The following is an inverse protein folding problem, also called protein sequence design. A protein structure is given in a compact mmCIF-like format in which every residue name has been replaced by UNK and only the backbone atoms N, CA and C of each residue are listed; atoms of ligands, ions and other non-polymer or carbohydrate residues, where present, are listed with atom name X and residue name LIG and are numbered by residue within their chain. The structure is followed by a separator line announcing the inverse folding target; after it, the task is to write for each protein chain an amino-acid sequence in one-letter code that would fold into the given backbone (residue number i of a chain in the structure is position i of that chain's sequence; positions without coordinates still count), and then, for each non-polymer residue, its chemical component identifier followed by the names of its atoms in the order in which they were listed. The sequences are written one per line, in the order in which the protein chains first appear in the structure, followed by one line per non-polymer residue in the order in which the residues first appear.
data_IF_165267806389
#
_entry.id   IF_165267806389
#
_cell.length_a   1.000
_cell.length_b   1.000
_cell.length_c   1.000
_cell.angle_alpha   90.00
_cell.angle_beta   90.00
_cell.angle_gamma   90.00
#
_symmetry.space_group_name_H-M   'P 1'
#
loop_
_entity.id
_entity.type
_entity.pdbx_description
1 polymer ?
#
# COMPACT_ATOMS: atom_id res chain seq x y z
N UNK A 1 19.91 33.64 28.33
CA UNK A 1 20.24 33.29 27.24
C UNK A 1 19.55 32.76 26.08
N UNK A 2 19.59 33.70 24.76
CA UNK A 2 19.01 33.08 23.77
C UNK A 2 19.61 32.00 23.01
N UNK A 3 19.25 31.01 22.39
CA UNK A 3 20.14 30.52 21.59
C UNK A 3 20.28 31.55 20.30
N UNK A 4 21.05 31.40 19.63
CA UNK A 4 21.45 32.44 18.43
C UNK A 4 21.77 31.03 17.10
N UNK A 5 21.15 31.52 15.84
CA UNK A 5 20.44 30.86 14.98
C UNK A 5 21.90 31.39 13.99
N UNK A 6 22.53 30.49 13.41
CA UNK A 6 23.36 30.25 12.36
C UNK A 6 22.58 30.65 11.21
N UNK A 7 23.56 31.92 10.18
CA UNK A 7 22.46 31.79 8.70
C UNK A 7 23.00 30.66 7.87
N UNK A 8 21.68 30.81 6.79
CA UNK A 8 21.86 30.06 6.09
C UNK A 8 22.64 30.84 5.02
N UNK A 9 23.74 29.95 4.24
CA UNK A 9 24.36 30.03 3.14
C UNK A 9 26.01 28.96 2.53
N UNK A 10 25.49 28.35 1.51
CA UNK A 10 26.17 28.10 0.63
C UNK A 10 26.99 27.20 0.91
N UNK A 11 27.28 25.75 -0.02
CA UNK A 11 27.89 24.61 -0.28
C UNK A 11 28.44 23.76 0.89
N UNK A 12 27.32 22.87 0.93
CA UNK A 12 28.20 21.40 1.76
C UNK A 12 27.37 20.40 0.23
N UNK A 13 28.52 19.42 0.38
CA UNK A 13 28.19 18.21 -0.71
C UNK A 13 27.48 17.38 -0.31
N UNK A 14 27.07 16.40 -0.84
CA UNK A 14 26.05 15.68 -1.53
C UNK A 14 26.18 14.36 0.04
N UNK A 15 25.15 14.39 1.15
CA UNK A 15 25.37 13.62 1.85
C UNK A 15 24.28 11.84 1.51
N UNK A 16 25.33 11.02 1.76
CA UNK A 16 24.21 9.87 1.41
C UNK A 16 22.79 10.02 1.91
N UNK A 17 21.98 9.25 0.78
CA UNK A 17 20.27 9.44 1.13
C UNK A 17 19.81 8.53 1.99
N UNK A 18 20.17 7.38 2.98
CA UNK A 18 20.13 7.04 3.95
C UNK A 18 19.12 7.17 5.10
N UNK A 19 19.96 8.51 5.37
CA UNK A 19 20.05 9.07 6.81
C UNK A 19 19.16 10.80 7.19
N UNK A 20 17.84 10.61 7.46
CA UNK A 20 16.79 11.52 7.43
C UNK A 20 16.01 10.99 7.00
N UNK A 21 14.18 10.76 7.63
CA UNK A 21 13.22 10.49 7.28
C UNK A 21 12.64 12.36 7.53
N UNK A 22 13.17 13.38 6.99
CA UNK A 22 12.46 14.15 7.28
C UNK A 22 11.32 14.80 7.99
N UNK A 23 11.79 14.47 9.24
CA UNK A 23 9.32 14.35 10.18
C UNK A 23 9.42 15.59 10.08
N UNK A 24 8.77 16.20 8.88
CA UNK A 24 8.10 17.48 9.01
C UNK A 24 7.51 17.90 9.80
N UNK A 25 7.24 18.43 11.10
CA UNK A 25 6.26 18.93 12.06
C UNK A 25 5.08 19.43 11.43
N UNK A 26 3.86 19.36 11.58
CA UNK A 26 2.58 19.67 10.90
C UNK A 26 2.59 21.61 10.90
N UNK A 27 2.91 21.89 11.35
CA UNK A 27 3.53 23.96 11.28
C UNK A 27 4.51 24.27 10.69
N UNK A 28 5.23 23.54 9.74
CA UNK A 28 6.05 24.63 9.05
C UNK A 28 5.84 25.36 7.85
N UNK A 29 6.03 26.67 7.85
CA UNK A 29 5.72 27.59 6.78
C UNK A 29 6.10 27.28 5.31
N UNK A 30 4.94 26.69 4.85
CA UNK A 30 5.68 26.68 3.13
C UNK A 30 5.14 25.39 2.16
N UNK A 31 3.80 25.01 2.95
CA UNK A 31 3.25 24.12 1.86
C UNK A 31 1.69 24.05 2.05
N UNK A 32 1.18 23.52 1.15
CA UNK A 32 -0.44 24.41 0.85
C UNK A 32 -1.46 22.93 1.91
N UNK A 33 -0.92 22.70 2.89
CA UNK A 33 -1.95 22.28 4.00
C UNK A 33 -0.49 22.09 5.14
N UNK A 34 -1.25 23.45 5.37
CA UNK A 34 -1.13 24.01 7.36
C UNK A 34 -1.73 24.53 7.55
N UNK A 35 -2.29 23.92 8.91
CA UNK A 35 -3.43 25.27 9.94
C UNK A 35 -2.76 25.73 11.34
N UNK A 36 -1.59 26.62 10.75
CA UNK A 36 -0.55 27.17 11.64
C UNK A 36 -1.44 29.17 12.03
N UNK A 37 -2.48 28.75 12.17
CA UNK A 37 -2.89 30.08 13.20
C UNK A 37 -3.44 30.13 14.13
N UNK A 38 -2.34 29.55 15.81
CA UNK A 38 -2.10 30.24 16.89
C UNK A 38 -1.01 30.18 17.49
N UNK A 39 -0.93 31.89 17.21
CA UNK A 39 0.01 32.43 17.98
C UNK A 39 0.41 33.70 17.22
N UNK A 40 -0.10 34.98 17.25
CA UNK A 40 0.08 36.26 17.69
C UNK A 40 -1.24 37.60 17.50
N UNK A 41 -1.09 38.10 18.66
CA UNK A 41 -2.34 38.91 18.80
C UNK A 41 -2.74 40.19 18.39
N UNK A 42 -2.69 39.67 16.56
CA UNK A 42 -3.39 40.84 15.93
C UNK A 42 -4.25 40.14 14.76
N UNK A 43 -4.92 39.36 15.09
CA UNK A 43 -6.27 38.87 13.65
C UNK A 43 -7.64 39.48 14.14
N UNK A 44 -7.78 40.33 12.89
CA UNK A 44 -8.67 41.22 12.72
C UNK A 44 -8.91 40.34 11.23
N UNK A 45 -10.36 39.83 11.72
CA UNK A 45 -11.10 38.47 10.76
C UNK A 45 -10.61 37.17 11.06
N UNK A 46 -10.77 36.50 11.96
CA UNK A 46 -11.18 35.17 12.00
C UNK A 46 -12.13 34.64 10.87
N UNK A 47 -11.39 34.48 9.85
CA UNK A 47 -12.36 33.40 8.73
C UNK A 47 -12.37 32.26 9.22
N UNK A 48 -13.03 31.90 9.67
CA UNK A 48 -13.79 30.26 9.53
C UNK A 48 -12.98 29.89 7.97
N UNK A 49 -12.63 28.80 8.03
CA UNK A 49 -12.38 28.07 6.59
C UNK A 49 -13.96 27.69 6.30
N UNK A 50 -15.23 28.82 5.95
CA UNK A 50 -16.12 28.56 5.22
C UNK A 50 -15.95 27.59 3.79
N UNK A 51 -15.94 26.26 3.82
CA UNK A 51 -16.64 25.35 2.41
C UNK A 51 -17.03 26.37 2.02
N UNK A 52 -16.71 26.65 0.62
CA UNK A 52 -17.92 27.30 -0.65
C UNK A 52 -18.55 26.02 -0.51
N UNK A 53 -19.95 26.37 -0.51
CA UNK A 53 -21.16 26.32 -0.70
C UNK A 53 -21.62 25.74 -1.67
N UNK A 54 -21.39 24.45 -2.32
CA UNK A 54 -21.67 24.11 -3.62
C UNK A 54 -22.57 25.12 -4.54
N UNK A 55 -22.54 25.82 -5.57
CA UNK A 55 -22.92 26.37 -6.36
C UNK A 55 -23.83 25.87 -7.02
N UNK A 56 -25.37 25.66 -6.87
CA UNK A 56 -26.17 25.17 -7.97
C UNK A 56 -25.69 24.61 -9.27
N UNK A 57 -25.07 23.52 -9.82
CA UNK A 57 -25.59 22.82 -10.58
C UNK A 57 -25.70 21.57 -10.48
N UNK A 58 -27.28 21.50 -10.02
CA UNK A 58 -27.81 19.85 -9.68
C UNK A 58 -28.34 19.23 -10.23
N UNK A 59 -28.27 18.26 -11.12
CA UNK A 59 -28.69 17.67 -12.26
C UNK A 59 -29.95 16.90 -11.00
N UNK A 60 -30.94 16.18 -11.85
CA UNK A 60 -32.15 15.55 -11.08
C UNK A 60 -31.98 14.32 -10.39
N UNK A 61 -30.41 13.56 -10.57
CA UNK A 61 -30.46 12.39 -9.47
C UNK A 61 -30.24 13.44 -8.35
N UNK A 62 -29.16 14.31 -7.64
CA UNK A 62 -29.39 14.80 -6.55
C UNK A 62 -30.24 15.43 -5.41
N UNK A 63 -31.46 15.29 -6.54
CA UNK A 63 -32.80 15.51 -5.74
C UNK A 63 -33.48 14.72 -4.75
N UNK A 64 -33.21 13.25 -5.46
CA UNK A 64 -33.54 12.21 -5.09
C UNK A 64 -33.05 11.55 -3.49
N UNK A 65 -31.29 11.44 -3.41
CA UNK A 65 -31.24 11.26 -2.53
C UNK A 65 -30.09 12.24 -1.78
N UNK A 66 -30.71 12.05 -0.43
CA UNK A 66 -29.85 13.48 0.48
C UNK A 66 -28.43 13.42 0.45
N UNK A 67 -28.29 14.91 0.24
CA UNK A 67 -26.54 14.93 0.54
C UNK A 67 -25.24 14.37 1.26
N UNK A 68 -25.94 14.40 2.44
CA UNK A 68 -25.15 13.74 3.64
C UNK A 68 -25.14 11.67 3.13
N UNK A 69 -26.50 10.93 2.28
CA UNK A 69 -26.59 9.48 2.21
C UNK A 69 -25.13 9.55 1.32
N UNK A 70 -25.11 10.48 0.38
CA UNK A 70 -24.45 9.66 -1.21
C UNK A 70 -22.99 10.12 -0.62
N UNK A 71 -22.35 11.11 0.42
CA UNK A 71 -21.02 10.88 1.05
C UNK A 71 -20.70 9.30 1.78
N UNK A 72 -21.59 9.08 2.99
CA UNK A 72 -21.51 7.60 3.15
C UNK A 72 -21.76 6.53 2.27
N UNK A 73 -22.30 6.64 0.90
CA UNK A 73 -22.67 5.35 -0.10
C UNK A 73 -21.08 5.81 -0.79
N UNK A 74 -20.58 6.94 -1.19
CA UNK A 74 -19.38 7.09 -1.51
C UNK A 74 -18.55 6.24 -0.83
N UNK A 75 -18.14 6.11 0.45
CA UNK A 75 -16.96 5.81 1.28
C UNK A 75 -17.34 3.97 1.43
N UNK A 76 -18.44 3.88 1.54
CA UNK A 76 -18.61 2.39 1.02
C UNK A 76 -18.02 1.91 -0.25
N UNK A 77 -18.53 2.25 -1.41
CA UNK A 77 -18.17 1.92 -3.10
C UNK A 77 -16.47 1.96 -2.91
N UNK A 78 -15.95 2.98 -2.28
CA UNK A 78 -14.17 3.38 -2.32
C UNK A 78 -13.48 1.98 -1.37
N UNK A 79 -14.45 1.97 -0.15
CA UNK A 79 -13.81 0.66 0.26
C UNK A 79 -13.78 -0.41 -0.78
N UNK A 80 -15.03 -0.73 -0.99
CA UNK A 80 -15.36 -1.87 -1.65
C UNK A 80 -13.97 -1.53 -2.78
N UNK A 81 -13.99 -0.64 -3.72
CA UNK A 81 -13.16 -0.84 -5.00
C UNK A 81 -11.63 -1.15 -4.66
N UNK A 82 -11.90 -0.23 -3.52
CA UNK A 82 -10.01 -0.53 -2.46
C UNK A 82 -9.44 -2.35 -2.22
N UNK A 83 -10.64 -2.82 -1.87
CA UNK A 83 -10.08 -4.17 -1.55
C UNK A 83 -10.01 -5.37 -2.11
N UNK A 84 -11.57 -5.19 -3.78
CA UNK A 84 -10.70 -5.57 -4.86
C UNK A 84 -9.41 -5.35 -5.26
N UNK A 85 -9.40 -4.14 -5.73
CA UNK A 85 -7.61 -3.89 -6.26
C UNK A 85 -6.51 -4.61 -5.46
N UNK A 86 -6.44 -4.00 -3.99
CA UNK A 86 -5.59 -4.88 -3.36
C UNK A 86 -5.29 -6.50 -3.27
N UNK A 87 -6.58 -7.27 -3.55
CA UNK A 87 -6.69 -8.66 -3.92
C UNK A 87 -6.26 -8.77 -4.86
N UNK A 88 -6.36 -8.21 -5.82
CA UNK A 88 -5.79 -8.89 -7.31
C UNK A 88 -4.19 -8.27 -7.50
N UNK A 89 -3.71 -7.14 -6.43
CA UNK A 89 -2.49 -6.87 -6.70
C UNK A 89 -1.59 -8.21 -6.02
N UNK A 90 -2.63 -8.70 -5.21
CA UNK A 90 -1.70 -10.02 -4.21
C UNK A 90 -1.67 -11.05 -4.86
N UNK A 91 -2.86 -10.72 -5.40
CA UNK A 91 -2.71 -12.26 -6.29
C UNK A 91 -1.42 -12.27 -7.79
N UNK A 92 -1.14 -11.37 -8.02
CA UNK A 92 -0.35 -10.18 -8.71
C UNK A 92 1.03 -11.31 -8.48
N UNK A 93 1.37 -10.59 -7.36
CA UNK A 93 2.65 -10.62 -6.52
C UNK A 93 2.88 -12.27 -6.28
N UNK A 94 1.80 -12.75 -5.59
CA UNK A 94 1.86 -14.49 -5.88
C UNK A 94 2.09 -15.47 -6.86
N UNK A 95 1.20 -15.07 -8.06
CA UNK A 95 1.35 -15.96 -9.32
C UNK A 95 2.52 -15.15 -10.00
N UNK A 96 3.26 -14.42 -9.86
CA UNK A 96 4.38 -13.85 -10.56
C UNK A 96 5.86 -14.56 -9.59
N UNK A 97 5.19 -14.32 -8.44
CA UNK A 97 6.76 -15.03 -7.76
C UNK A 97 6.75 -16.14 -7.81
N UNK A 98 5.26 -17.19 -7.67
CA UNK A 98 5.53 -18.75 -7.84
C UNK A 98 6.00 -18.81 -9.19
N UNK A 99 5.68 -17.98 -10.35
CA UNK A 99 5.98 -18.27 -11.95
C UNK A 99 7.60 -18.26 -11.84
N UNK A 100 8.17 -17.11 -11.13
CA UNK A 100 10.07 -17.19 -11.46
C UNK A 100 10.35 -18.34 -10.69
N UNK A 101 10.27 -19.00 -9.13
CA UNK A 101 10.59 -20.05 -8.22
C UNK A 101 10.68 -20.94 -8.78
N UNK A 102 9.30 -21.20 -9.72
CA UNK A 102 9.07 -22.61 -10.22
C UNK A 102 9.89 -22.66 -11.44
N UNK A 103 10.20 -21.43 -12.36
CA UNK A 103 10.83 -21.67 -13.30
C UNK A 103 12.48 -21.87 -13.18
N UNK A 104 12.89 -20.87 -11.84
CA UNK A 104 14.39 -21.67 -11.32
C UNK A 104 14.41 -22.62 -11.08
N UNK A 105 13.41 -23.80 -10.12
CA UNK A 105 14.01 -24.68 -9.50
C UNK A 105 13.89 -25.87 -10.97
N UNK A 106 12.97 -25.72 -11.81
CA UNK A 106 12.69 -26.34 -13.21
C UNK A 106 14.15 -26.25 -13.71
N UNK A 107 14.95 -24.82 -14.03
CA UNK A 107 16.33 -25.22 -14.65
C UNK A 107 17.38 -25.69 -13.61
N UNK A 108 17.40 -25.02 -12.58
CA UNK A 108 17.66 -26.10 -11.51
C UNK A 108 17.79 -27.47 -11.13
N UNK A 109 16.82 -28.06 -11.65
CA UNK A 109 16.95 -29.62 -11.53
C UNK A 109 17.29 -29.96 -12.46
N UNK A 110 17.15 -29.08 -14.07
CA UNK A 110 17.99 -29.70 -15.40
C UNK A 110 19.28 -29.56 -15.48
N UNK A 111 20.17 -28.82 -14.61
CA UNK A 111 21.59 -28.50 -14.70
C UNK A 111 21.88 -29.73 -13.46
N UNK A 112 21.46 -29.61 -12.47
CA UNK A 112 21.91 -30.88 -11.44
C UNK A 112 21.52 -32.44 -12.04
N UNK A 113 20.53 -32.37 -12.80
CA UNK A 113 20.23 -34.01 -13.63
C UNK A 113 21.57 -33.90 -14.82
N UNK A 114 22.36 -33.00 -15.37
CA UNK A 114 23.40 -32.93 -16.28
C UNK A 114 24.82 -33.13 -15.78
N UNK A 115 24.45 -32.72 -14.28
CA UNK A 115 25.95 -32.91 -13.43
C UNK A 115 25.82 -34.24 -12.67
N UNK A 116 24.58 -35.03 -12.26
CA UNK A 116 24.66 -36.01 -11.81
C UNK A 116 25.17 -37.34 -13.26
N UNK A 117 24.65 -36.60 -14.33
CA UNK A 117 25.37 -37.66 -15.81
C UNK A 117 26.70 -37.50 -16.12
N UNK A 118 27.55 -36.62 -15.36
CA UNK A 118 29.09 -36.22 -15.98
C UNK A 118 29.27 -35.35 -17.14
N UNK A 119 27.84 -35.05 -17.40
CA UNK A 119 27.76 -34.05 -18.61
C UNK A 119 28.32 -32.67 -18.38
N UNK A 120 27.90 -32.04 -17.19
CA UNK A 120 28.64 -30.67 -16.65
C UNK A 120 29.75 -30.83 -15.63
N UNK A 121 30.62 -30.35 -15.11
CA UNK A 121 31.10 -29.08 -14.19
C UNK A 121 30.38 -29.51 -12.94
N UNK A 122 31.05 -30.15 -11.88
CA UNK A 122 30.59 -30.23 -10.55
C UNK A 122 30.43 -28.95 -9.86
N UNK A 123 29.86 -28.82 -9.39
CA UNK A 123 28.92 -27.59 -8.95
C UNK A 123 28.67 -26.33 -10.00
N UNK A 124 28.13 -27.07 -10.55
CA UNK A 124 27.55 -26.04 -11.65
C UNK A 124 25.72 -25.53 -11.89
N UNK A 125 25.60 -26.28 -11.13
CA UNK A 125 24.24 -25.74 -10.12
C UNK A 125 24.22 -25.07 -9.03
N UNK A 126 24.72 -25.45 -8.15
CA UNK A 126 25.08 -23.85 -7.48
C UNK A 126 25.86 -22.70 -7.89
N UNK A 127 26.83 -22.20 -9.37
CA UNK A 127 26.77 -21.33 -9.85
C UNK A 127 25.34 -20.58 -10.67
N UNK A 128 24.84 -21.44 -11.08
CA UNK A 128 23.73 -21.18 -11.65
C UNK A 128 22.12 -20.47 -10.27
N UNK A 129 22.21 -21.58 -9.09
CA UNK A 129 21.22 -20.97 -8.48
C UNK A 129 22.31 -19.42 -7.80
N UNK A 130 23.45 -19.18 -7.52
CA UNK A 130 24.31 -17.80 -6.95
C UNK A 130 23.76 -17.04 -8.23
N UNK A 131 24.46 -17.16 -9.36
CA UNK A 131 24.46 -15.65 -10.46
C UNK A 131 22.62 -15.68 -11.02
N UNK A 132 22.10 -16.29 -10.89
CA UNK A 132 20.66 -16.18 -11.05
C UNK A 132 19.71 -15.03 -9.85
N UNK A 133 19.98 -16.16 -8.55
CA UNK A 133 19.33 -14.95 -7.44
C UNK A 133 20.12 -13.47 -7.71
N UNK A 134 21.54 -13.50 -7.82
CA UNK A 134 22.31 -12.51 -8.05
C UNK A 134 22.01 -11.29 -8.93
N UNK A 135 20.98 -12.12 -10.00
CA UNK A 135 20.78 -11.15 -10.85
C UNK A 135 19.50 -10.84 -10.70
N UNK A 136 18.91 -11.61 -10.16
CA UNK A 136 17.28 -11.04 -9.57
C UNK A 136 16.76 -9.97 -8.65
N UNK A 137 17.93 -10.19 -7.84
CA UNK A 137 18.13 -9.01 -6.68
C UNK A 137 18.81 -7.64 -7.15
N UNK A 138 19.93 -7.93 -8.13
CA UNK A 138 20.45 -6.93 -8.21
C UNK A 138 19.72 -5.93 -9.58
N UNK A 139 18.71 -6.17 -10.01
CA UNK A 139 17.96 -5.64 -10.73
C UNK A 139 16.47 -5.13 -9.72
N UNK A 140 16.23 -5.80 -8.62
CA UNK A 140 14.86 -5.36 -8.07
C UNK A 140 15.74 -3.94 -7.10
N UNK A 141 17.07 -4.45 -6.71
CA UNK A 141 17.53 -3.25 -6.10
C UNK A 141 17.60 -1.86 -7.04
N UNK A 142 18.04 -2.02 -8.19
CA UNK A 142 18.56 -1.09 -9.26
C UNK A 142 17.20 -0.55 -9.46
N UNK A 143 16.16 -1.13 -9.29
CA UNK A 143 14.87 -0.31 -9.50
C UNK A 143 14.17 0.06 -8.74
N UNK A 144 14.38 -0.07 -7.24
CA UNK A 144 14.22 0.84 -6.45
C UNK A 144 15.07 2.02 -6.40
N UNK A 145 16.03 1.77 -6.25
CA UNK A 145 17.21 2.85 -6.29
C UNK A 145 16.96 3.82 -7.28
N UNK A 146 16.74 3.91 -8.66
CA UNK A 146 16.93 4.74 -9.27
C UNK A 146 15.24 5.02 -9.61
N UNK A 147 14.31 4.46 -9.51
CA UNK A 147 13.22 4.65 -9.75
C UNK A 147 11.90 5.33 -8.17
N UNK A 148 12.13 5.23 -7.57
CA UNK A 148 11.57 5.10 -6.05
C UNK A 148 11.88 4.85 -5.06
N UNK A 149 12.91 5.49 -4.05
CA UNK A 149 14.13 5.12 -3.38
C UNK A 149 13.39 5.00 -1.73
N UNK A 150 11.75 5.61 -1.89
CA UNK A 150 10.81 5.38 -0.83
C UNK A 150 10.03 4.42 -0.63
N UNK A 151 10.28 3.22 -1.89
CA UNK A 151 10.02 2.04 -2.48
C UNK A 151 10.75 1.01 -1.03
N UNK A 152 11.68 1.48 -0.82
CA UNK A 152 12.76 0.55 0.10
C UNK A 152 11.76 0.15 1.39
N UNK A 153 12.57 -1.24 1.89
CA UNK A 153 11.76 -2.19 2.91
C UNK A 153 10.52 -2.41 2.70
N UNK A 154 9.82 -2.40 4.34
CA UNK A 154 8.45 -3.10 4.47
C UNK A 154 7.45 -2.04 4.39
N UNK A 155 7.68 -0.64 4.44
CA UNK A 155 6.74 0.74 4.37
C UNK A 155 5.79 0.66 5.63
N UNK A 156 5.83 -0.67 6.67
CA UNK A 156 5.33 -0.48 7.72
C UNK A 156 4.69 0.85 8.56
N UNK A 157 6.48 0.95 8.94
CA UNK A 157 6.80 2.06 9.66
C UNK A 157 6.35 3.64 9.19
N UNK A 158 6.33 3.68 7.77
CA UNK A 158 5.53 4.81 7.41
C UNK A 158 4.37 4.93 7.06
N UNK A 159 3.64 3.30 6.82
CA UNK A 159 2.39 3.41 7.28
C UNK A 159 1.73 3.68 8.78
N UNK A 160 2.52 3.35 9.82
CA UNK A 160 2.06 3.83 11.34
C UNK A 160 2.45 5.42 11.32
N UNK A 161 3.19 5.89 10.94
CA UNK A 161 3.62 7.34 10.97
C UNK A 161 2.70 7.70 10.76
N UNK A 162 2.04 7.78 9.38
CA UNK A 162 0.66 8.74 8.75
C UNK A 162 -0.47 8.41 9.30
N UNK A 163 -0.58 7.52 9.76
CA UNK A 163 -1.69 6.96 10.32
C UNK A 163 -1.84 7.94 11.41
N UNK A 164 -0.69 8.20 12.27
CA UNK A 164 -0.39 8.59 13.40
C UNK A 164 -0.35 10.12 13.14
N UNK A 165 -0.61 10.27 12.23
CA UNK A 165 -0.42 11.88 11.42
C UNK A 165 0.60 12.67 11.34
N UNK A 166 1.46 11.83 10.69
CA UNK A 166 2.91 12.58 10.71
C UNK A 166 2.77 12.48 9.41
N UNK A 167 3.29 13.50 8.35
CA UNK A 167 3.21 13.76 6.72
C UNK A 167 4.80 13.04 6.44
N UNK A 168 4.81 11.54 5.89
CA UNK A 168 5.63 11.51 5.08
C UNK A 168 5.77 12.13 3.70
N UNK A 169 6.61 12.63 3.09
CA UNK A 169 6.83 12.73 1.93
C UNK A 169 6.82 12.04 0.88
N UNK A 170 5.90 11.94 -0.23
CA UNK A 170 6.25 11.03 -1.57
C UNK A 170 6.07 9.89 -1.14
N UNK A 171 5.83 9.22 -0.01
CA UNK A 171 5.92 7.90 0.53
C UNK A 171 4.58 6.98 -0.06
N UNK A 172 3.40 7.70 -0.53
CA UNK A 172 1.96 6.92 -1.47
C UNK A 172 2.18 7.22 -2.81
N UNK A 173 2.70 7.35 -3.34
CA UNK A 173 2.92 7.92 -4.79
C UNK A 173 2.60 6.35 -5.58
N UNK A 174 1.69 6.69 -6.74
CA UNK A 174 1.23 6.16 -7.41
C UNK A 174 2.83 4.80 -7.63
N UNK A 175 4.32 5.56 -8.79
CA UNK A 175 5.37 5.18 -8.64
C UNK A 175 5.69 4.22 -7.68
N UNK A 176 5.72 4.00 -6.82
CA UNK A 176 6.12 3.52 -5.24
C UNK A 176 5.42 2.11 -5.49
N UNK A 177 3.91 2.37 -5.67
CA UNK A 177 3.37 1.11 -5.69
C UNK A 177 3.83 0.23 -7.10
N UNK A 178 3.93 0.44 -7.99
CA UNK A 178 4.82 -0.25 -8.78
C UNK A 178 6.43 -0.41 -8.85
N UNK A 179 7.14 0.34 -8.36
CA UNK A 179 8.48 0.11 -8.17
C UNK A 179 8.51 -1.37 -7.15
N UNK A 180 7.23 -0.91 -5.77
CA UNK A 180 7.58 -2.01 -4.65
C UNK A 180 7.26 -3.33 -4.62
N UNK A 181 5.83 -3.40 -6.00
CA UNK A 181 5.29 -4.44 -6.57
C UNK A 181 6.35 -5.08 -7.27
N UNK A 182 7.03 -4.70 -8.09
CA UNK A 182 7.68 -5.02 -8.63
C UNK A 182 9.20 -5.82 -7.82
N UNK A 183 9.96 -4.65 -7.23
CA UNK A 183 11.15 -5.18 -6.55
C UNK A 183 10.61 -6.60 -5.04
N UNK A 184 9.25 -6.72 -4.66
CA UNK A 184 9.30 -7.44 -3.93
C UNK A 184 9.08 -8.86 -4.89
N UNK A 185 8.12 -9.09 -6.03
CA UNK A 185 8.35 -10.12 -6.93
C UNK A 185 10.14 -10.89 -7.11
N UNK A 186 10.47 -9.83 -7.53
CA UNK A 186 12.23 -10.12 -7.17
C UNK A 186 12.86 -10.64 -6.47
N UNK A 187 12.82 -9.55 -5.56
CA UNK A 187 13.71 -10.09 -4.01
C UNK A 187 13.15 -11.47 -3.49
N UNK A 188 11.72 -11.94 -3.51
CA UNK A 188 11.31 -12.91 -3.16
C UNK A 188 11.48 -14.27 -4.03
N UNK A 189 11.45 -13.52 -5.52
CA UNK A 189 11.74 -14.86 -6.40
C UNK A 189 13.34 -15.03 -6.63
N UNK A 190 14.02 -14.13 -6.30
CA UNK A 190 15.90 -14.25 -5.84
C UNK A 190 16.58 -14.87 -4.38
N UNK A 191 15.42 -15.12 -3.45
CA UNK A 191 15.19 -16.31 -2.51
C UNK A 191 16.20 -15.71 -1.28
N UNK A 192 16.05 -14.30 -0.99
CA UNK A 192 16.27 -13.54 -0.20
C UNK A 192 15.51 -13.87 1.52
N UNK A 193 15.73 -14.24 2.28
CA UNK A 193 15.19 -14.28 3.54
C UNK A 193 14.05 -12.99 4.17
N UNK A 194 13.08 -12.58 2.91
CA UNK A 194 12.20 -11.68 2.96
C UNK A 194 11.01 -11.99 2.73
N UNK A 195 9.59 -11.43 3.11
CA UNK A 195 8.36 -12.00 3.08
C UNK A 195 7.63 -10.93 2.72
N UNK A 196 6.62 -10.98 1.59
CA UNK A 196 5.80 -10.38 0.69
C UNK A 196 4.44 -9.87 1.73
N UNK A 197 4.99 -10.38 2.78
CA UNK A 197 3.51 -9.80 3.47
C UNK A 197 3.28 -8.57 4.39
N UNK A 198 4.83 -7.94 5.14
CA UNK A 198 4.55 -6.77 5.28
C UNK A 198 4.36 -5.56 4.44
N UNK A 199 5.00 -5.71 2.90
CA UNK A 199 5.14 -4.72 1.80
C UNK A 199 3.48 -4.65 1.33
N UNK A 200 2.52 -5.68 1.55
CA UNK A 200 1.41 -5.72 1.01
C UNK A 200 0.19 -4.89 1.91
N UNK A 201 0.71 -4.50 3.11
CA UNK A 201 -0.05 -3.54 3.90
C UNK A 201 0.08 -2.26 3.78
N UNK A 202 1.23 -1.77 3.42
CA UNK A 202 1.84 -0.68 2.66
C UNK A 202 1.33 -0.48 1.05
N UNK A 203 1.16 -1.54 0.72
CA UNK A 203 1.09 -1.67 -0.79
C UNK A 203 -0.88 -0.99 -0.97
N UNK A 204 -1.83 -1.92 0.11
CA UNK A 204 -3.07 -1.36 -0.01
C UNK A 204 -3.18 0.14 0.85
N UNK A 205 -2.32 0.43 1.60
CA UNK A 205 -2.45 1.93 2.08
C UNK A 205 -2.08 2.88 0.66
N UNK A 206 -1.21 2.39 0.17
CA UNK A 206 -1.07 3.15 -1.53
C UNK A 206 -2.39 3.40 -2.13
N UNK A 207 -2.74 2.17 -2.68
CA UNK A 207 -3.78 2.24 -3.20
C UNK A 207 -4.52 2.79 -2.62
N UNK A 208 -5.45 3.00 -1.48
CA UNK A 208 -6.69 3.55 -0.69
C UNK A 208 -6.12 4.92 -0.61
N UNK A 209 -4.75 5.56 -0.86
CA UNK A 209 -4.34 7.20 -0.97
C UNK A 209 -4.37 7.59 -2.09
N UNK A 210 -4.14 6.31 -3.18
CA UNK A 210 -3.85 6.76 -4.55
C UNK A 210 -5.28 6.77 -5.48
N UNK A 211 -6.23 6.32 -5.23
CA UNK A 211 -7.86 6.20 -4.83
C UNK A 211 -8.66 7.50 -4.86
N UNK A 212 -7.95 7.96 -3.56
CA UNK A 212 -8.68 9.18 -2.71
C UNK A 212 -8.03 10.38 -2.87
N UNK A 213 -6.52 10.53 -3.72
CA UNK A 213 -5.99 11.52 -3.72
C UNK A 213 -6.51 12.30 -4.75
N UNK A 214 -6.38 13.87 -4.41
CA UNK A 214 -6.99 14.97 -5.15
C UNK A 214 -6.20 15.55 -6.68
N UNK A 215 -4.93 14.39 -6.70
CA UNK A 215 -3.35 14.81 -7.61
C UNK A 215 -4.31 14.06 -8.99
N UNK A 216 -5.14 12.70 -8.51
CA UNK A 216 -5.27 11.54 -9.73
C UNK A 216 -5.91 11.86 -10.60
N UNK A 217 -6.80 12.96 -10.46
CA UNK A 217 -8.28 13.59 -10.79
C UNK A 217 -7.77 14.60 -11.53
N UNK A 218 -6.48 15.63 -11.76
CA UNK A 218 -6.23 16.30 -12.96
C UNK A 218 -5.48 16.09 -14.26
N UNK A 219 -5.58 14.87 -14.36
CA UNK A 219 -5.27 13.89 -15.26
C UNK A 219 -6.19 13.89 -16.42
N UNK A 220 -7.34 13.48 -15.62
CA UNK A 220 -8.61 12.60 -16.27
C UNK A 220 -9.78 13.60 -16.36
N UNK A 221 -9.27 14.93 -16.12
CA UNK A 221 -10.24 15.71 -16.52
C UNK A 221 -11.24 16.06 -18.15
N UNK A 222 -11.36 14.56 -18.70
CA UNK A 222 -12.05 14.52 -19.46
C UNK A 222 -13.45 13.05 -19.66
N UNK A 223 -13.49 13.12 -18.45
CA UNK A 223 -14.02 12.18 -17.99
C UNK A 223 -15.53 12.77 -16.98
N UNK A 224 -16.91 13.29 -17.66
CA UNK A 224 -17.42 13.97 -16.78
C UNK A 224 -18.44 13.29 -16.16
N UNK A 225 -17.83 12.04 -15.34
CA UNK A 225 -18.84 11.31 -14.52
C UNK A 225 -18.35 11.90 -12.81
N UNK A 226 -19.23 12.12 -11.74
CA UNK A 226 -19.00 12.10 -10.93
C UNK A 226 -18.01 11.94 -9.83
N UNK A 227 -16.98 12.32 -10.27
CA UNK A 227 -15.18 12.27 -9.58
C UNK A 227 -15.30 13.57 -9.19
N UNK A 228 -15.87 14.27 -9.00
CA UNK A 228 -16.11 15.96 -7.99
C UNK A 228 -16.43 15.51 -6.76
N UNK A 229 -16.97 14.48 -6.16
CA UNK A 229 -17.03 14.26 -4.93
C UNK A 229 -16.16 13.32 -4.07
N UNK A 230 -15.41 12.86 -4.81
CA UNK A 230 -13.47 12.44 -4.25
C UNK A 230 -12.97 13.40 -3.60
N UNK A 231 -13.15 14.31 -4.44
CA UNK A 231 -11.88 15.98 -4.52
C UNK A 231 -12.89 16.79 -2.78
N UNK A 232 -14.07 16.20 -2.20
CA UNK A 232 -14.75 17.24 -1.17
C UNK A 232 -13.94 15.93 0.21
N UNK A 233 -13.22 14.49 -0.23
CA UNK A 233 -13.09 14.05 1.27
C UNK A 233 -12.19 15.15 2.19
N UNK A 234 -12.75 14.72 3.55
CA UNK A 234 -11.80 15.70 4.40
C UNK A 234 -10.71 14.36 4.57
N UNK A 235 -9.27 15.29 4.82
CA UNK A 235 -8.20 14.89 5.59
C UNK A 235 -8.53 13.28 5.92
N UNK A 236 -9.27 13.22 7.07
CA UNK A 236 -9.88 12.26 8.63
C UNK A 236 -10.26 11.37 7.65
N UNK A 237 -11.54 11.46 6.28
CA UNK A 237 -11.66 10.29 5.39
C UNK A 237 -10.85 9.65 4.82
N UNK A 238 -10.26 10.39 4.59
CA UNK A 238 -8.59 9.92 3.57
C UNK A 238 -7.99 8.93 4.45
N UNK A 239 -7.78 9.11 5.66
CA UNK A 239 -6.73 8.75 6.60
C UNK A 239 -7.78 7.41 6.88
N UNK A 240 -9.31 7.36 7.19
CA UNK A 240 -9.68 6.42 7.19
C UNK A 240 -9.75 5.64 5.66
N UNK A 241 -9.91 5.89 5.15
CA UNK A 241 -9.86 5.00 4.26
C UNK A 241 -8.47 4.14 3.78
N UNK A 242 -7.45 4.85 4.40
CA UNK A 242 -5.87 4.48 4.01
C UNK A 242 -6.33 3.44 5.48
N UNK A 243 -6.49 3.80 6.27
CA UNK A 243 -6.35 2.29 7.40
C UNK A 243 -7.60 0.93 6.85
N UNK A 244 -8.58 1.65 6.41
CA UNK A 244 -9.52 0.36 5.52
C UNK A 244 -8.19 -0.11 4.75
N UNK A 245 -7.37 0.09 3.88
CA UNK A 245 -6.35 -0.04 2.82
C UNK A 245 -5.52 -1.03 3.43
N UNK A 246 -4.65 -0.57 4.48
CA UNK A 246 -4.15 -1.18 5.11
C UNK A 246 -4.39 -2.49 5.89
N UNK A 247 -5.54 -2.56 6.53
CA UNK A 247 -6.50 -3.51 6.83
C UNK A 247 -6.72 -5.08 5.48
N UNK A 248 -7.56 -4.32 4.41
CA UNK A 248 -7.15 -4.97 3.24
C UNK A 248 -6.01 -5.90 2.96
N UNK A 249 -4.71 -4.93 2.98
CA UNK A 249 -3.54 -5.66 2.61
C UNK A 249 -2.79 -6.65 3.39
N UNK A 250 -3.76 -6.44 4.91
CA UNK A 250 -3.11 -7.56 5.92
C UNK A 250 -4.39 -8.86 5.43
N UNK A 251 -5.46 -8.32 5.03
CA UNK A 251 -6.35 -9.72 4.65
C UNK A 251 -5.83 -10.09 3.41
N UNK A 252 -5.76 -10.00 2.27
CA UNK A 252 -5.14 -10.75 1.20
C UNK A 252 -3.83 -10.99 1.73
N UNK A 253 -2.83 -11.01 2.79
CA UNK A 253 -1.55 -11.74 3.32
C UNK A 253 -1.87 -12.77 3.78
N UNK A 254 -2.58 -12.91 4.85
CA UNK A 254 -2.72 -13.40 6.11
C UNK A 254 -4.29 -14.23 5.89
N UNK A 255 -5.14 -14.02 5.02
CA UNK A 255 -6.72 -14.54 4.76
C UNK A 255 -7.32 -14.06 5.98
N UNK A 256 -7.02 -13.34 6.95
CA UNK A 256 -7.73 -12.53 8.34
C UNK A 256 -8.09 -11.69 8.13
N UNK A 257 -9.87 -11.43 7.94
CA UNK A 257 -9.92 -10.13 7.77
C UNK A 257 -10.30 -9.52 9.31
N UNK A 258 -10.13 -10.13 10.35
CA UNK A 258 -10.23 -9.32 11.29
C UNK A 258 -9.54 -9.50 11.98
N UNK A 259 -8.41 -9.94 11.93
CA UNK A 259 -6.64 -10.00 12.23
C UNK A 259 -6.29 -8.85 11.37
N UNK A 260 -7.14 -8.27 10.77
CA UNK A 260 -6.33 -7.59 9.50
C UNK A 260 -6.79 -5.94 10.03
N UNK A 261 -8.28 -6.17 10.15
CA UNK A 261 -8.89 -4.98 11.32
C UNK A 261 -8.46 -4.40 12.49
N UNK A 262 -7.50 -5.37 13.06
CA UNK A 262 -7.36 -5.67 14.57
C UNK A 262 -5.86 -4.74 14.45
N UNK A 263 -5.23 -5.25 13.42
CA UNK A 263 -3.79 -4.64 13.15
C UNK A 263 -4.10 -3.94 12.60
N UNK A 264 -4.81 -2.88 11.74
CA UNK A 264 -4.89 -1.66 11.16
C UNK A 264 -5.36 -0.66 12.15
N UNK A 265 -6.16 -1.11 13.38
CA UNK A 265 -6.36 -0.27 14.28
C UNK A 265 -5.85 0.18 15.33
N UNK A 266 -5.01 -0.92 15.91
CA UNK A 266 -3.46 -1.04 16.68
C UNK A 266 -2.85 0.17 16.02
N UNK A 267 -2.41 0.14 14.93
CA UNK A 267 -1.18 0.57 14.37
C UNK A 267 -1.98 2.04 13.91
N UNK A 268 -3.03 2.46 13.51
CA UNK A 268 -3.41 3.52 12.77
C UNK A 268 -4.65 4.54 13.34
N UNK A 269 -5.41 3.86 14.84
CA UNK A 269 -6.18 4.51 15.42
C UNK A 269 -5.86 4.42 16.45
N UNK A 270 -5.62 6.46 17.29
CA UNK A 270 -5.97 6.77 18.50
C UNK A 270 -7.04 6.83 18.96
N UNK A 271 -8.11 7.01 18.02
CA UNK A 271 -9.63 6.75 18.61
C UNK A 271 -10.31 5.98 17.66
N UNK A 272 -10.92 4.94 18.30
CA UNK A 272 -11.89 3.79 17.69
C UNK A 272 -13.18 4.27 17.47
N UNK A 273 -13.56 4.22 15.91
CA UNK A 273 -14.85 4.78 15.69
C UNK A 273 -15.65 3.72 15.16
N UNK A 274 -16.77 3.05 15.94
CA UNK A 274 -17.49 2.24 15.72
C UNK A 274 -17.54 1.95 13.52
N UNK A 275 -18.13 2.97 13.19
CA UNK A 275 -17.98 3.41 12.12
C UNK A 275 -16.98 2.99 11.22
N UNK A 276 -15.82 2.92 11.80
CA UNK A 276 -14.48 3.05 10.47
C UNK A 276 -14.20 1.19 10.57
N UNK A 277 -14.31 0.86 11.61
CA UNK A 277 -14.60 -1.04 12.31
C UNK A 277 -14.99 -1.79 10.97
N UNK A 278 -16.56 -0.84 11.27
CA UNK A 278 -17.64 -1.57 10.20
C UNK A 278 -17.04 -1.60 8.67
N UNK A 279 -16.50 -0.53 8.11
CA UNK A 279 -16.00 0.03 7.11
C UNK A 279 -15.06 -0.81 7.17
N UNK A 280 -13.81 -1.51 7.39
CA UNK A 280 -12.65 -1.46 7.31
C UNK A 280 -12.84 -3.18 7.62
N UNK A 281 -14.08 -3.48 8.16
CA UNK A 281 -14.02 -4.76 8.13
C UNK A 281 -14.31 -5.26 6.49
N UNK A 282 -15.82 -4.31 6.35
CA UNK A 282 -16.02 -4.63 4.70
C UNK A 282 -14.62 -4.58 3.92
N UNK A 283 -14.00 -3.81 4.20
CA UNK A 283 -12.64 -3.60 3.12
C UNK A 283 -11.94 -5.06 2.99
N UNK A 284 -11.87 -5.64 4.57
CA UNK A 284 -10.80 -6.71 4.85
C UNK A 284 -12.04 -7.80 4.21
N UNK A 285 -12.95 -7.94 4.02
CA UNK A 285 -13.74 -9.02 3.81
C UNK A 285 -14.04 -9.08 2.34
N UNK A 286 -14.04 -8.13 1.75
CA UNK A 286 -13.75 -7.78 0.19
C UNK A 286 -12.79 -8.26 -0.36
N UNK A 287 -11.55 -7.91 -0.12
CA UNK A 287 -9.98 -8.70 -0.22
C UNK A 287 -9.98 -10.19 -0.12
N UNK A 288 -10.68 -10.37 0.75
CA UNK A 288 -10.25 -11.67 1.28
C UNK A 288 -11.05 -12.50 -0.06
N UNK A 289 -12.58 -11.81 0.68
CA UNK A 289 -13.10 -12.72 -0.77
C UNK A 289 -12.77 -12.95 -2.14
N UNK A 290 -12.18 -12.31 -2.69
CA UNK A 290 -11.66 -11.71 -3.91
C UNK A 290 -10.28 -12.92 -4.11
N UNK A 291 -10.05 -12.44 -3.20
CA UNK A 291 -8.32 -13.25 -3.19
C UNK A 291 -8.60 -14.93 -3.05
N UNK A 292 -9.92 -15.34 -1.99
CA UNK A 292 -10.50 -16.77 -2.27
C UNK A 292 -10.59 -17.14 -3.43
N UNK A 293 -11.90 -16.13 -4.14
CA UNK A 293 -12.62 -16.52 -5.26
C UNK A 293 -11.61 -16.53 -6.47
N UNK A 294 -10.90 -15.48 -6.61
CA UNK A 294 -9.75 -15.98 -8.14
C UNK A 294 -9.06 -17.06 -7.78
N UNK A 295 -9.16 -17.32 -6.73
CA UNK A 295 -7.88 -18.75 -6.85
C UNK A 295 -8.90 -19.78 -6.78
N UNK A 296 -9.95 -19.92 -6.41
CA UNK A 296 -10.82 -20.96 -6.56
C UNK A 296 -10.85 -21.31 -8.25
N UNK A 297 -11.57 -20.86 -9.01
CA UNK A 297 -11.73 -20.25 -10.89
C UNK A 297 -10.44 -20.59 -11.41
N UNK A 298 -9.36 -20.02 -10.83
CA UNK A 298 -7.80 -20.54 -11.73
C UNK A 298 -7.37 -21.96 -11.57
N UNK A 299 -7.95 -22.79 -10.10
CA UNK A 299 -7.28 -23.75 -9.56
C UNK A 299 -8.49 -25.14 -9.85
N UNK A 300 -9.35 -24.53 -10.76
CA UNK A 300 -10.41 -25.70 -11.45
C UNK A 300 -10.52 -26.68 -10.62
N UNK A 301 -10.66 -26.77 -9.53
CA UNK A 301 -11.01 -27.56 -8.73
C UNK A 301 -11.22 -26.92 -6.96
N UNK A 302 -11.99 -27.61 -6.19
CA UNK A 302 -12.52 -27.73 -4.85
C UNK A 302 -11.75 -28.55 -4.16
N UNK A 303 -10.29 -28.79 -4.83
CA UNK A 303 -9.28 -29.94 -4.02
C UNK A 303 -8.14 -28.72 -3.45
N UNK A 304 -7.62 -30.24 -2.51
CA UNK A 304 -6.97 -29.20 -1.41
C UNK A 304 -5.37 -27.95 -1.58
N UNK A 305 -4.91 -27.85 -3.07
CA UNK A 305 -4.56 -26.74 -3.34
C UNK A 305 -5.20 -25.49 -3.51
N UNK A 306 -6.29 -25.44 -3.37
CA UNK A 306 -7.37 -24.19 -3.33
C UNK A 306 -7.51 -23.41 -1.94
N UNK A 307 -7.14 -24.35 -0.55
CA UNK A 307 -6.32 -23.90 0.59
C UNK A 307 -4.97 -23.57 0.58
N UNK A 308 -4.62 -23.30 -0.06
CA UNK A 308 -3.11 -22.24 -0.67
C UNK A 308 -3.99 -20.56 -0.93
N UNK A 309 -5.19 -20.33 -0.34
CA UNK A 309 -6.45 -19.30 -0.99
C UNK A 309 -5.63 -18.24 -0.32
N UNK A 310 -4.52 -18.56 0.66
CA UNK A 310 -4.10 -17.09 1.63
C UNK A 310 -2.79 -17.07 1.47
N UNK A 311 -2.24 -15.85 1.09
CA UNK A 311 -0.50 -16.17 0.31
C UNK A 311 0.35 -17.07 1.46
N UNK A 312 -0.24 -16.73 2.82
CA UNK A 312 0.28 -17.76 3.79
C UNK A 312 -0.52 -18.36 4.57
N UNK A 313 -0.62 -19.55 5.05
CA UNK A 313 -1.66 -20.37 5.08
C UNK A 313 -0.95 -21.16 6.61
N UNK A 314 -1.54 -21.35 7.69
CA UNK A 314 -1.05 -22.50 8.22
C UNK A 314 -1.33 -23.58 8.65
N UNK A 315 -2.64 -24.21 7.76
CA UNK A 315 -2.85 -25.49 7.37
C UNK A 315 -4.37 -25.59 8.89
N UNK A 316 -4.82 -27.27 8.64
CA UNK A 316 -5.43 -27.44 9.47
C UNK A 316 -4.38 -28.11 10.92
N UNK A 317 -4.89 -27.38 12.32
CA UNK A 317 -4.02 -28.05 13.58
C UNK A 317 -5.32 -28.98 14.76
N UNK A 318 -6.01 -29.66 13.40
CA UNK A 318 -7.09 -30.72 14.12
C UNK A 318 -6.42 -32.25 13.62
N UNK A 319 -5.14 -32.44 14.74
CA UNK A 319 -5.08 -33.59 14.71
C UNK A 319 -5.65 -34.07 15.50
N UNK A 320 -6.57 -35.06 16.21
CA UNK A 320 -7.42 -36.10 17.14
C UNK A 320 -5.63 -36.82 17.04
N UNK A 321 -5.92 -36.81 18.67
CA UNK A 321 -4.93 -37.51 19.45
C UNK A 321 -5.25 -38.69 19.78
#
# INVERSE_FOLDING_TARGET
MKPSYAPLGRHEAARPQYESVDFVPYDSPGHLHSPACYSDGNCQECQLQQYPRPTTATSLISSFLGHETTGAFLKWCLSFVIGVITAYIAIFISTGTGSIVNWKYTQLKGVLEHEKSGLTFTGAGLVFLVLFNAMLVGVASTVILYFAPSAAGSGIPETKSTLNGVLVKAWMSPSTLICKTMGIMMSVGGGLPVGREGPLIHIGAIVASTLTSKRTYQCYQSARVHLYRITLLREKDVRDLVTCGAAAGVAAAFGAPIGGVLFALEEGASFLSPKLIWRAFFCAMTAAFVGFGTNVFVGGSFNEEAKKSVLFSFGKMSDPS
#
